data_IF_151651956021
#
_entry.id   IF_151651956021
#
_cell.length_a   1.000
_cell.length_b   1.000
_cell.length_c   1.000
_cell.angle_alpha   90.00
_cell.angle_beta   90.00
_cell.angle_gamma   90.00
#
_symmetry.space_group_name_H-M   'P 1'
#
loop_
_entity.id
_entity.type
_entity.pdbx_description
1 polymer ?
#
# COMPACT_ATOMS: atom_id res chain seq x y z
N UNK A 1 -16.23 45.54 19.63
CA UNK A 1 -15.60 44.98 18.32
C UNK A 1 -14.85 43.79 18.65
N UNK A 2 -14.70 43.09 20.03
CA UNK A 2 -14.10 41.79 19.75
C UNK A 2 -14.63 40.80 20.04
N UNK A 3 -15.66 41.08 19.65
CA UNK A 3 -16.99 39.63 19.83
C UNK A 3 -16.56 39.25 18.73
N UNK A 4 -16.98 40.07 17.89
CA UNK A 4 -16.69 39.44 16.11
C UNK A 4 -15.23 38.99 15.92
N UNK A 5 -14.28 39.20 16.33
CA UNK A 5 -12.65 39.25 16.31
C UNK A 5 -12.63 37.41 16.67
N UNK A 6 -13.32 37.14 17.90
CA UNK A 6 -13.05 35.61 18.49
C UNK A 6 -14.11 35.22 18.11
N UNK A 7 -15.29 35.14 17.45
CA UNK A 7 -15.97 34.40 16.55
C UNK A 7 -14.91 34.04 15.00
N UNK A 8 -14.49 34.86 14.45
CA UNK A 8 -13.68 34.76 13.22
C UNK A 8 -12.60 33.80 13.68
N UNK A 9 -11.92 33.75 14.59
CA UNK A 9 -10.78 33.20 14.99
C UNK A 9 -11.20 31.95 15.28
N UNK A 10 -12.42 31.68 15.79
CA UNK A 10 -12.71 30.27 16.11
C UNK A 10 -13.53 29.52 14.55
N UNK A 11 -13.91 30.21 13.61
CA UNK A 11 -14.15 29.82 12.41
C UNK A 11 -13.16 29.48 11.71
N UNK A 12 -11.87 30.27 12.04
CA UNK A 12 -10.75 29.76 11.25
C UNK A 12 -9.92 28.66 12.07
N UNK A 13 -9.45 28.90 13.31
CA UNK A 13 -9.06 27.85 13.94
C UNK A 13 -9.88 26.13 13.74
N UNK A 14 -11.36 26.15 13.27
CA UNK A 14 -12.22 24.98 13.30
C UNK A 14 -12.10 24.98 11.54
N UNK A 15 -11.70 25.39 11.09
CA UNK A 15 -11.29 25.28 9.64
C UNK A 15 -10.35 24.93 9.12
N UNK A 16 -9.35 24.74 10.03
CA UNK A 16 -7.75 24.30 9.99
C UNK A 16 -7.45 22.74 11.14
N UNK A 17 -8.44 22.32 11.19
CA UNK A 17 -8.67 21.07 11.75
C UNK A 17 -8.20 19.58 10.95
N UNK A 18 -8.76 20.13 9.41
CA UNK A 18 -8.52 19.06 8.59
C UNK A 18 -6.68 18.79 8.05
N UNK A 19 -5.91 19.84 8.47
CA UNK A 19 -4.56 19.41 8.04
C UNK A 19 -3.88 17.80 8.77
N UNK A 20 -4.20 16.61 8.27
CA UNK A 20 -4.14 15.68 8.55
C UNK A 20 -2.45 15.72 8.43
N UNK A 21 -1.72 15.87 8.99
CA UNK A 21 -0.25 16.39 8.95
C UNK A 21 0.16 15.73 7.52
N UNK A 22 0.78 16.51 6.61
CA UNK A 22 1.07 16.37 5.37
C UNK A 22 2.64 15.53 5.98
N UNK A 23 2.79 14.30 5.66
CA UNK A 23 4.13 14.00 5.43
C UNK A 23 4.49 14.53 4.09
N UNK A 24 4.84 15.79 4.07
CA UNK A 24 5.61 16.75 3.20
C UNK A 24 6.63 15.95 2.97
N UNK A 25 6.86 15.07 1.61
CA UNK A 25 8.19 14.57 0.92
C UNK A 25 8.06 13.71 0.01
N UNK A 26 8.34 14.13 -0.87
CA UNK A 26 9.21 13.72 -2.39
C UNK A 26 8.45 12.46 -2.89
N UNK A 27 7.05 12.09 -2.79
CA UNK A 27 6.52 11.06 -3.14
C UNK A 27 4.94 10.65 -3.80
N UNK A 28 4.82 9.86 -4.57
CA UNK A 28 3.21 9.97 -5.36
C UNK A 28 2.81 9.29 -4.74
N UNK A 29 3.03 8.46 -2.99
CA UNK A 29 1.73 7.86 -2.76
C UNK A 29 0.21 8.57 -2.23
N UNK A 30 -0.34 7.38 -2.77
CA UNK A 30 -1.95 8.13 -2.37
C UNK A 30 -2.24 7.80 -1.44
N UNK A 31 -3.57 8.58 -0.97
CA UNK A 31 -4.33 8.18 0.42
C UNK A 31 -5.73 8.47 0.23
N UNK A 32 -6.18 7.13 -0.05
CA UNK A 32 -7.92 7.55 -0.51
C UNK A 32 -8.61 7.00 0.39
N UNK A 33 -10.01 7.60 1.58
CA UNK A 33 -10.89 6.84 2.18
C UNK A 33 -12.04 6.54 1.31
N UNK A 34 -12.82 5.60 1.81
CA UNK A 34 -13.98 5.47 1.42
C UNK A 34 -14.95 6.01 0.82
N UNK A 35 -14.96 7.42 1.53
CA UNK A 35 -16.12 8.37 1.45
C UNK A 35 -15.62 9.46 0.35
N UNK A 36 -14.13 9.70 0.10
CA UNK A 36 -13.55 9.71 -1.56
C UNK A 36 -13.69 9.43 -2.27
N UNK A 37 -13.25 8.01 -2.40
CA UNK A 37 -13.20 7.51 -3.55
C UNK A 37 -14.85 7.73 -4.21
N UNK A 38 -15.78 6.66 -3.13
CA UNK A 38 -17.47 7.61 -3.36
C UNK A 38 -17.73 8.57 -4.27
N UNK A 39 -17.15 9.62 -3.77
CA UNK A 39 -17.62 11.24 -3.91
C UNK A 39 -17.03 10.93 -6.05
N UNK A 40 -15.23 10.72 -5.90
CA UNK A 40 -14.71 10.26 -7.31
C UNK A 40 -15.84 9.47 -8.37
N UNK A 41 -16.31 8.90 -7.48
CA UNK A 41 -16.73 7.55 -8.79
C UNK A 41 -18.18 8.26 -9.22
N UNK A 42 -18.88 9.01 -7.72
CA UNK A 42 -20.22 9.89 -8.44
C UNK A 42 -20.18 10.98 -9.67
N UNK A 43 -18.68 11.14 -9.42
CA UNK A 43 -18.43 11.69 -10.78
C UNK A 43 -18.89 11.23 -12.32
N UNK A 44 -17.72 9.80 -12.19
CA UNK A 44 -17.82 9.02 -13.57
C UNK A 44 -18.83 8.39 -13.38
N UNK A 45 -19.95 8.00 -12.64
CA UNK A 45 -21.06 7.24 -12.90
C UNK A 45 -22.54 8.06 -13.25
N UNK A 46 -22.52 9.54 -13.01
CA UNK A 46 -23.50 10.11 -13.45
C UNK A 46 -24.04 10.60 -14.47
N UNK A 47 -23.59 10.09 -15.58
CA UNK A 47 -23.69 10.06 -17.07
C UNK A 47 -24.64 8.68 -17.60
N UNK A 48 -24.83 7.86 -17.23
CA UNK A 48 -25.16 6.66 -17.73
C UNK A 48 -24.26 5.63 -18.14
N UNK A 49 -22.93 6.12 -18.51
CA UNK A 49 -22.02 5.60 -19.38
C UNK A 49 -21.15 3.86 -18.87
N UNK A 50 -21.77 3.96 -17.54
CA UNK A 50 -21.31 2.87 -16.97
C UNK A 50 -22.74 1.77 -16.57
N UNK A 51 -23.60 1.21 -17.73
CA UNK A 51 -24.63 0.06 -17.20
C UNK A 51 -25.49 0.73 -16.32
N UNK A 52 -26.52 0.40 -16.23
CA UNK A 52 -28.08 0.39 -15.85
C UNK A 52 -27.87 0.36 -14.11
N UNK A 53 -27.04 -0.29 -13.85
CA UNK A 53 -27.23 -1.28 -12.50
C UNK A 53 -26.20 0.03 -11.47
N UNK A 54 -26.24 0.05 -10.23
CA UNK A 54 -25.10 0.63 -9.56
C UNK A 54 -24.11 0.41 -9.22
N UNK A 55 -23.05 0.53 -9.96
CA UNK A 55 -21.89 0.09 -10.03
C UNK A 55 -20.89 1.00 -9.02
N UNK A 56 -21.08 1.21 -8.08
CA UNK A 56 -20.60 2.28 -7.33
C UNK A 56 -19.52 1.51 -6.68
N UNK A 57 -19.72 0.41 -5.78
CA UNK A 57 -19.44 -0.02 -5.26
C UNK A 57 -17.87 -1.28 -5.98
N UNK A 58 -18.27 -1.36 -7.18
CA UNK A 58 -17.05 -1.82 -8.64
C UNK A 58 -16.29 -0.24 -8.51
N UNK A 59 -16.77 0.40 -8.48
CA UNK A 59 -15.68 1.53 -8.88
C UNK A 59 -14.92 1.94 -7.82
N UNK A 60 -15.19 2.29 -6.49
CA UNK A 60 -14.68 2.36 -5.85
C UNK A 60 -13.50 1.51 -5.43
N UNK A 61 -13.71 0.00 -5.90
CA UNK A 61 -12.56 -0.96 -5.08
C UNK A 61 -12.01 -0.60 -6.13
N UNK A 62 -12.04 -0.18 -7.37
CA UNK A 62 -10.95 -0.49 -8.22
C UNK A 62 -9.94 1.13 -8.18
N UNK A 63 -10.58 2.41 -8.01
CA UNK A 63 -9.48 3.09 -7.30
C UNK A 63 -9.35 3.40 -6.32
N UNK A 64 -9.77 2.63 -4.86
CA UNK A 64 -9.02 2.07 -3.78
C UNK A 64 -8.14 0.39 -3.46
N UNK A 65 -8.18 -0.33 -5.12
CA UNK A 65 -7.50 -1.20 -5.35
C UNK A 65 -7.81 -2.23 -4.56
N UNK A 66 -8.72 -2.61 -3.85
CA UNK A 66 -9.49 -3.80 -3.44
C UNK A 66 -10.36 -4.37 -4.32
N UNK A 67 -10.77 -3.85 -5.39
CA UNK A 67 -11.40 -4.83 -6.44
C UNK A 67 -10.70 -5.32 -7.97
N UNK A 68 -10.56 -6.30 -8.83
CA UNK A 68 -10.28 -6.63 -9.67
C UNK A 68 -11.44 -7.25 -10.54
N UNK A 69 -11.33 -6.65 -11.68
CA UNK A 69 -12.54 -7.82 -12.54
C UNK A 69 -12.04 -9.29 -13.28
N UNK A 70 -10.85 -9.04 -13.60
CA UNK A 70 -10.22 -10.31 -13.55
C UNK A 70 -10.68 -11.65 -12.45
N UNK A 71 -10.45 -11.30 -11.54
CA UNK A 71 -10.34 -11.90 -9.93
C UNK A 71 -11.65 -11.80 -9.64
N UNK A 72 -12.90 -10.80 -9.81
CA UNK A 72 -13.89 -11.16 -9.27
C UNK A 72 -14.25 -11.36 -7.97
N UNK A 73 -13.67 -11.00 -6.81
CA UNK A 73 -13.54 -10.85 -5.30
C UNK A 73 -12.75 -9.98 -5.18
N UNK A 74 -13.25 -9.41 -3.80
CA UNK A 74 -12.15 -8.53 -2.99
C UNK A 74 -10.97 -9.05 -2.62
N UNK A 75 -9.93 -8.36 -2.54
CA UNK A 75 -8.45 -8.46 -2.46
C UNK A 75 -8.49 -8.26 -0.42
N UNK A 76 -7.65 -9.11 -0.05
CA UNK A 76 -7.75 -9.75 1.86
C UNK A 76 -7.29 -8.34 1.95
N UNK A 77 -6.63 -7.64 1.09
CA UNK A 77 -6.13 -5.68 2.03
C UNK A 77 -7.68 -5.33 2.51
N UNK A 78 -8.63 -5.47 1.78
CA UNK A 78 -9.94 -5.20 2.06
C UNK A 78 -9.93 -4.93 3.52
N UNK A 79 -10.00 -5.44 3.90
CA UNK A 79 -9.66 -5.49 5.61
C UNK A 79 -9.63 -4.06 6.06
N UNK A 80 -8.50 -3.45 5.27
CA UNK A 80 -8.03 -1.86 6.09
C UNK A 80 -9.04 -0.54 6.24
N UNK A 81 -10.38 -0.86 5.81
CA UNK A 81 -11.64 -0.46 5.77
C UNK A 81 -12.16 -0.47 6.61
N UNK A 82 -12.30 -1.64 7.80
CA UNK A 82 -13.03 -2.35 8.24
C UNK A 82 -12.91 -2.25 9.86
N UNK A 83 -13.08 -2.46 10.79
CA UNK A 83 -12.70 -2.66 11.82
C UNK A 83 -13.94 -3.96 12.86
N UNK A 84 -13.12 -4.51 13.30
CA UNK A 84 -13.74 -6.16 13.32
C UNK A 84 -14.73 -5.59 14.75
N UNK A 85 -16.20 -6.24 15.24
CA UNK A 85 -16.02 -6.14 16.81
C UNK A 85 -15.58 -6.85 17.31
N UNK A 86 -15.64 -6.57 18.31
CA UNK A 86 -14.55 -6.56 19.87
C UNK A 86 -14.60 -8.44 20.28
N UNK A 87 -15.92 -8.25 20.14
CA UNK A 87 -16.30 -10.04 20.86
C UNK A 87 -17.12 -10.87 19.71
N UNK A 88 -16.84 -10.62 18.56
CA UNK A 88 -16.84 -11.68 17.30
C UNK A 88 -15.15 -12.26 16.71
N UNK A 89 -15.08 -13.41 16.99
CA UNK A 89 -13.69 -13.59 16.59
C UNK A 89 -14.11 -14.60 15.35
N UNK A 90 -15.21 -15.00 14.53
CA UNK A 90 -15.49 -15.65 13.68
C UNK A 90 -15.80 -14.72 12.39
N UNK A 91 -15.71 -13.62 12.79
CA UNK A 91 -16.19 -12.09 11.55
C UNK A 91 -14.98 -12.80 10.27
N UNK A 92 -14.28 -13.27 10.64
CA UNK A 92 -13.52 -13.67 8.96
C UNK A 92 -13.89 -14.79 8.30
N UNK A 93 -14.15 -16.12 9.04
CA UNK A 93 -14.93 -16.74 8.14
C UNK A 93 -16.07 -17.16 7.89
N UNK A 94 -17.03 -16.22 9.11
CA UNK A 94 -18.59 -15.87 7.86
C UNK A 94 -18.33 -15.30 7.12
N UNK A 95 -17.16 -14.16 6.49
CA UNK A 95 -17.33 -12.97 5.31
C UNK A 95 -16.95 -14.11 4.42
N UNK A 96 -16.15 -15.09 4.50
CA UNK A 96 -15.09 -15.73 3.68
C UNK A 96 -16.39 -16.80 3.34
N UNK A 97 -17.21 -17.44 4.09
CA UNK A 97 -18.24 -18.56 3.85
C UNK A 97 -19.56 -17.46 3.06
N UNK A 98 -19.51 -16.44 3.01
CA UNK A 98 -20.54 -15.30 2.46
C UNK A 98 -20.21 -15.19 0.93
N UNK A 99 -19.00 -14.51 0.80
CA UNK A 99 -18.24 -14.09 -0.08
C UNK A 99 -18.39 -15.91 -1.00
N UNK A 100 -17.97 -17.10 -0.72
CA UNK A 100 -18.05 -18.37 -1.32
C UNK A 100 -19.35 -18.11 -1.82
N UNK A 101 -20.25 -18.06 -0.81
CA UNK A 101 -21.47 -18.25 -1.84
C UNK A 101 -22.13 -17.45 -2.61
N UNK A 102 -21.70 -15.83 -2.38
CA UNK A 102 -22.03 -14.90 -3.60
C UNK A 102 -21.19 -15.41 -4.99
N UNK A 103 -19.61 -15.84 -4.80
CA UNK A 103 -18.94 -16.46 -6.23
C UNK A 103 -19.36 -17.44 -7.07
N UNK A 104 -20.67 -18.46 -6.20
CA UNK A 104 -21.30 -19.57 -6.24
C UNK A 104 -21.92 -19.00 -7.23
N UNK A 105 -22.96 -17.91 -6.71
CA UNK A 105 -24.19 -17.98 -7.28
C UNK A 105 -24.48 -16.77 -8.64
N UNK A 106 -23.35 -15.77 -8.62
CA UNK A 106 -23.82 -14.44 -9.04
C UNK A 106 -22.10 -14.87 -10.32
N UNK A 107 -22.05 -14.70 -11.42
CA UNK A 107 -21.45 -15.17 -12.56
C UNK A 107 -19.95 -13.59 -12.46
N UNK A 108 -19.10 -14.05 -12.92
CA UNK A 108 -17.74 -13.43 -12.57
C UNK A 108 -18.34 -12.15 -14.00
N UNK A 109 -19.37 -12.19 -15.04
CA UNK A 109 -19.26 -11.30 -15.78
C UNK A 109 -20.59 -10.23 -15.44
N UNK A 110 -20.63 -10.18 -14.33
CA UNK A 110 -21.72 -9.87 -13.22
C UNK A 110 -21.19 -8.44 -12.54
N UNK A 111 -20.14 -8.43 -12.85
CA UNK A 111 -18.82 -7.46 -12.33
C UNK A 111 -19.80 -6.42 -11.15
N UNK A 112 -20.53 -5.87 -11.53
CA UNK A 112 -21.13 -4.96 -10.72
C UNK A 112 -22.25 -5.57 -9.26
N UNK A 113 -22.75 -6.51 -9.84
CA UNK A 113 -23.78 -7.38 -8.59
C UNK A 113 -22.67 -7.85 -7.99
N UNK A 114 -21.64 -8.68 -8.18
CA UNK A 114 -21.08 -9.43 -7.67
C UNK A 114 -20.09 -8.85 -6.73
N UNK A 115 -19.35 -7.87 -6.89
CA UNK A 115 -18.81 -6.70 -5.95
C UNK A 115 -19.61 -5.95 -5.12
N UNK A 116 -20.84 -5.69 -5.33
CA UNK A 116 -21.79 -5.16 -4.77
C UNK A 116 -22.47 -6.10 -3.34
N UNK A 117 -22.70 -7.34 -3.92
CA UNK A 117 -23.02 -8.66 -3.07
C UNK A 117 -21.91 -9.17 -2.32
N UNK A 118 -20.48 -9.08 -2.69
CA UNK A 118 -19.30 -9.12 -2.02
C UNK A 118 -19.31 -8.75 -1.20
N UNK A 119 -19.33 -6.74 -1.01
CA UNK A 119 -19.30 -6.16 0.30
C UNK A 119 -20.21 -6.49 0.80
N UNK A 120 -21.18 -6.64 0.51
CA UNK A 120 -22.19 -7.13 1.41
C UNK A 120 -21.85 -7.91 2.49
N UNK A 121 -21.39 -9.36 2.35
CA UNK A 121 -20.72 -9.87 3.35
C UNK A 121 -20.08 -9.54 4.36
N UNK A 122 -19.06 -8.35 3.77
CA UNK A 122 -18.18 -7.42 4.43
C UNK A 122 -18.69 -6.63 5.84
N UNK A 123 -19.85 -5.61 5.14
CA UNK A 123 -20.82 -4.76 6.01
C UNK A 123 -21.68 -5.72 6.78
N UNK A 124 -22.12 -6.93 6.75
CA UNK A 124 -23.13 -7.67 7.57
C UNK A 124 -22.39 -8.71 8.15
N UNK A 125 -21.16 -9.26 8.25
CA UNK A 125 -20.13 -10.21 8.79
C UNK A 125 -18.86 -9.72 9.18
N UNK A 126 -18.39 -8.52 8.77
CA UNK A 126 -17.15 -8.23 9.03
C UNK A 126 -16.46 -7.46 10.29
N UNK A 127 -17.68 -6.47 9.71
CA UNK A 127 -18.10 -5.24 11.12
C UNK A 127 -17.63 -3.86 10.55
N UNK A 128 -17.58 -3.00 11.30
CA UNK A 128 -17.84 -1.41 11.09
C UNK A 128 -16.76 -0.87 9.62
N UNK A 129 -17.71 -0.29 8.82
CA UNK A 129 -16.64 0.84 7.81
C UNK A 129 -16.13 1.53 8.48
N UNK A 130 -14.72 1.82 7.98
CA UNK A 130 -14.16 3.14 8.53
C UNK A 130 -14.24 3.62 7.00
N UNK A 131 -15.18 4.94 7.08
CA UNK A 131 -15.69 5.58 5.69
C UNK A 131 -14.66 6.95 5.29
N UNK A 132 -14.01 7.56 6.67
CA UNK A 132 -13.80 9.03 6.59
C UNK A 132 -11.92 8.60 6.78
N UNK A 133 -11.11 7.44 7.40
CA UNK A 133 -9.77 7.20 7.13
C UNK A 133 -9.53 7.36 6.19
N UNK A 134 -8.19 8.02 5.68
CA UNK A 134 -7.71 7.89 4.31
C UNK A 134 -6.65 6.72 4.81
N UNK A 135 -6.56 5.75 3.43
CA UNK A 135 -6.05 4.50 3.60
C UNK A 135 -5.08 4.32 2.38
N UNK A 136 -3.74 3.97 2.69
CA UNK A 136 -2.96 3.91 1.01
C UNK A 136 -3.39 3.14 0.07
N UNK A 137 -3.60 3.47 -1.12
CA UNK A 137 -3.62 3.14 -2.29
C UNK A 137 -2.53 2.45 -3.29
N UNK A 138 -2.61 0.97 -2.94
CA UNK A 138 -1.52 0.59 -3.77
C UNK A 138 -1.41 0.57 -4.74
N UNK A 139 -0.01 0.92 -5.65
CA UNK A 139 0.34 1.36 -6.85
C UNK A 139 0.23 -0.13 -7.56
N UNK A 140 -0.13 0.43 -9.58
CA UNK A 140 -0.24 -1.19 -10.36
C UNK A 140 1.14 -0.90 -11.33
N UNK A 141 1.35 -1.95 -11.52
CA UNK A 141 1.86 -2.26 -13.03
C UNK A 141 2.34 -1.12 -13.50
N UNK A 142 1.03 0.00 -13.65
CA UNK A 142 1.56 0.71 -14.75
C UNK A 142 2.01 2.19 -14.33
N UNK A 143 1.63 2.14 -12.79
CA UNK A 143 2.35 3.32 -12.10
C UNK A 143 3.95 2.99 -11.52
N UNK A 144 4.28 1.40 -10.68
CA UNK A 144 5.69 1.41 -10.90
C UNK A 144 6.48 1.36 -12.09
N UNK A 145 6.03 1.45 -13.27
CA UNK A 145 6.73 1.38 -14.12
C UNK A 145 7.34 2.86 -14.33
N UNK A 146 5.94 3.63 -14.69
CA UNK A 146 5.98 5.39 -14.49
C UNK A 146 7.67 5.89 -13.57
N UNK A 147 7.17 5.41 -11.81
CA UNK A 147 7.76 5.48 -11.44
C UNK A 147 9.12 5.41 -11.78
N UNK A 148 9.40 3.93 -12.43
CA UNK A 148 10.98 3.56 -12.41
C UNK A 148 11.46 4.22 -13.68
N UNK A 149 10.85 4.70 -14.40
CA UNK A 149 11.18 5.66 -15.48
C UNK A 149 11.84 6.97 -15.34
N UNK A 150 11.46 7.61 -14.37
CA UNK A 150 11.24 8.83 -14.10
C UNK A 150 12.60 8.76 -12.61
N UNK A 151 12.77 7.55 -12.11
CA UNK A 151 13.68 7.26 -11.23
C UNK A 151 15.34 7.06 -11.77
N UNK A 152 15.17 6.42 -13.00
CA UNK A 152 16.16 5.85 -14.01
C UNK A 152 16.42 7.29 -14.79
N UNK A 153 15.78 8.30 -15.32
CA UNK A 153 15.66 9.38 -15.77
C UNK A 153 16.56 10.69 -14.79
N UNK A 154 15.99 10.72 -13.59
CA UNK A 154 16.51 11.05 -12.33
C UNK A 154 17.91 10.61 -11.97
N UNK A 155 18.17 9.62 -12.32
CA UNK A 155 19.43 8.97 -11.88
C UNK A 155 20.55 8.87 -13.13
N UNK A 156 20.32 9.57 -14.02
CA UNK A 156 21.15 9.18 -15.79
C UNK A 156 21.04 7.98 -16.28
N UNK A 157 20.35 6.91 -15.76
CA UNK A 157 19.87 5.67 -16.19
C UNK A 157 19.58 5.07 -17.67
N UNK A 158 20.45 4.70 -18.21
CA UNK A 158 20.18 4.56 -19.66
C UNK A 158 19.34 3.11 -20.10
N UNK A 159 18.50 2.61 -20.97
CA UNK A 159 17.77 1.37 -21.17
C UNK A 159 19.00 0.33 -21.45
N UNK A 160 19.55 0.14 -21.68
CA UNK A 160 20.89 -0.52 -21.89
C UNK A 160 21.24 -0.90 -20.77
N UNK A 161 21.66 0.28 -19.90
CA UNK A 161 22.33 -0.13 -18.53
C UNK A 161 20.82 -0.79 -17.93
N UNK A 162 19.81 -0.79 -17.72
CA UNK A 162 18.38 -1.37 -17.08
C UNK A 162 18.34 -3.04 -17.99
N UNK A 163 19.10 -2.89 -19.23
CA UNK A 163 19.61 -4.20 -19.57
C UNK A 163 20.22 -5.46 -18.49
N UNK A 164 21.36 -4.82 -18.49
CA UNK A 164 21.91 -5.05 -17.33
C UNK A 164 22.47 -5.78 -15.89
N UNK A 165 21.29 -4.64 -15.76
CA UNK A 165 20.72 -4.99 -14.35
C UNK A 165 19.80 -6.01 -14.35
N UNK A 166 18.68 -6.28 -15.12
CA UNK A 166 18.07 -7.42 -15.65
C UNK A 166 18.79 -8.56 -15.90
N UNK A 167 19.85 -8.50 -16.32
CA UNK A 167 20.83 -9.57 -17.46
C UNK A 167 21.43 -10.34 -15.89
N UNK A 168 22.03 -9.26 -14.95
CA UNK A 168 23.05 -10.42 -14.09
C UNK A 168 22.67 -9.93 -12.73
N UNK A 169 21.41 -8.75 -12.65
CA UNK A 169 21.19 -9.05 -11.23
C UNK A 169 21.48 -7.65 -10.46
N UNK A 170 20.28 -7.29 -9.24
CA UNK A 170 20.30 -5.86 -9.07
C UNK A 170 21.84 -5.69 -8.21
N UNK A 171 21.98 -7.01 -7.23
CA UNK A 171 22.86 -7.14 -6.49
C UNK A 171 24.54 -6.57 -6.96
N UNK A 172 24.75 -6.92 -7.80
CA UNK A 172 25.89 -6.54 -8.44
C UNK A 172 26.41 -4.98 -8.89
N UNK A 173 25.14 -3.96 -9.05
CA UNK A 173 25.18 -2.70 -9.41
C UNK A 173 25.00 -1.82 -8.59
N UNK A 174 25.76 -0.89 -8.23
CA UNK A 174 25.50 0.16 -6.42
C UNK A 174 24.45 1.22 -7.88
N UNK A 175 24.24 1.57 -9.18
CA UNK A 175 23.79 2.26 -9.39
C UNK A 175 21.80 1.80 -10.06
N UNK A 176 21.85 -0.01 -9.71
CA UNK A 176 20.99 -0.49 -9.47
C UNK A 176 20.37 -0.21 -8.27
N UNK A 177 21.09 -0.70 -7.26
CA UNK A 177 20.74 -0.51 -5.96
C UNK A 177 20.47 1.26 -5.78
N UNK A 178 20.80 2.36 -6.23
CA UNK A 178 20.03 3.41 -5.92
C UNK A 178 18.94 3.80 -6.46
N UNK A 179 18.63 2.65 -7.88
CA UNK A 179 17.55 3.16 -8.79
C UNK A 179 16.51 2.27 -7.24
N UNK A 180 16.67 1.02 -6.72
CA UNK A 180 15.52 0.69 -6.42
C UNK A 180 15.39 1.74 -5.07
N UNK A 181 16.15 2.04 -4.24
CA UNK A 181 16.17 2.88 -3.50
C UNK A 181 15.16 3.87 -3.66
N UNK A 182 15.70 5.03 -5.21
CA UNK A 182 14.54 6.20 -5.33
C UNK A 182 12.99 5.52 -5.61
N UNK A 183 13.18 4.23 -6.24
CA UNK A 183 11.71 3.39 -6.63
C UNK A 183 10.95 3.35 -5.24
N UNK A 184 11.52 2.84 -4.29
CA UNK A 184 11.05 2.99 -2.85
C UNK A 184 10.12 3.78 -2.01
N UNK A 185 11.48 5.37 -2.42
CA UNK A 185 11.24 6.38 -1.61
C UNK A 185 10.07 7.10 -2.75
N UNK A 186 10.25 6.88 -4.47
CA UNK A 186 8.90 7.81 -4.82
C UNK A 186 7.64 6.90 -4.50
N UNK A 187 7.35 5.66 -4.53
CA UNK A 187 6.19 4.96 -3.88
C UNK A 187 5.74 5.31 -2.02
N UNK A 188 6.86 6.10 -1.92
CA UNK A 188 6.39 6.26 -0.20
C UNK A 188 6.12 4.78 0.95
N UNK A 189 6.85 4.27 0.14
CA UNK A 189 7.32 2.60 0.81
C UNK A 189 8.61 2.76 1.86
N UNK A 190 9.34 3.82 1.59
CA UNK A 190 10.54 3.60 2.51
C UNK A 190 11.34 5.22 2.61
N UNK A 191 11.84 5.27 3.55
CA UNK A 191 12.62 6.85 3.71
C UNK A 191 14.12 6.05 4.52
N UNK A 192 15.36 7.72 4.21
CA UNK A 192 16.29 6.77 4.68
C UNK A 192 16.25 7.08 6.24
N UNK A 193 15.48 7.69 6.71
CA UNK A 193 14.97 8.18 8.08
C UNK A 193 14.99 6.59 8.89
N UNK A 194 13.37 6.34 9.01
CA UNK A 194 12.78 5.32 9.09
C UNK A 194 12.73 3.76 8.81
N UNK A 195 13.60 3.59 7.37
CA UNK A 195 13.36 2.81 6.48
C UNK A 195 12.15 2.16 6.16
N UNK A 196 11.80 0.84 5.46
CA UNK A 196 10.72 0.75 5.38
C UNK A 196 9.45 1.03 6.08
N UNK A 197 8.13 1.56 5.32
CA UNK A 197 7.14 1.66 5.73
C UNK A 197 6.49 0.19 5.52
N UNK A 198 6.67 -1.08 6.50
CA UNK A 198 6.25 -1.46 6.71
C UNK A 198 4.28 -2.17 6.14
N UNK A 199 3.48 -1.17 6.74
CA UNK A 199 1.85 -1.60 6.71
C UNK A 199 1.61 -1.10 5.05
N UNK A 200 2.80 -0.01 4.77
CA UNK A 200 2.58 0.05 2.88
C UNK A 200 2.72 -1.03 1.92
N UNK A 201 3.96 -1.23 2.31
CA UNK A 201 4.66 -2.40 1.94
C UNK A 201 3.95 -3.84 1.58
N UNK A 202 3.11 -4.11 3.04
CA UNK A 202 2.45 -5.02 2.81
C UNK A 202 0.99 -4.88 1.87
N UNK A 203 0.39 -3.87 1.82
CA UNK A 203 -0.83 -3.12 1.38
C UNK A 203 -0.20 -3.72 -0.03
N UNK A 204 1.16 -3.37 -0.47
CA UNK A 204 1.38 -3.07 -1.88
C UNK A 204 1.57 -4.54 -2.44
N UNK A 205 1.94 -5.72 -1.41
CA UNK A 205 2.57 -7.02 -1.78
C UNK A 205 1.48 -7.75 -1.95
N UNK A 206 0.14 -7.36 -0.91
CA UNK A 206 -1.10 -8.12 -0.55
C UNK A 206 -0.05 -9.29 0.45
N UNK A 207 0.30 -8.96 1.53
CA UNK A 207 1.34 -9.90 2.43
C UNK A 207 0.30 -9.63 3.83
N UNK A 208 0.57 -10.81 4.81
CA UNK A 208 0.22 -10.56 6.18
C UNK A 208 0.92 -9.95 7.33
N UNK A 209 0.91 -8.57 7.13
CA UNK A 209 2.21 -7.88 8.06
C UNK A 209 1.15 -7.88 9.16
N UNK A 210 -0.30 -8.40 10.01
CA UNK A 210 -0.17 -8.80 11.14
C UNK A 210 0.66 -9.62 11.83
N UNK A 211 1.58 -10.52 11.36
CA UNK A 211 2.60 -11.29 12.24
C UNK A 211 3.60 -10.38 13.25
N UNK A 212 3.21 -10.07 14.35
CA UNK A 212 4.28 -10.23 15.08
C UNK A 212 5.92 -9.99 15.29
N UNK A 213 5.41 -11.82 14.71
CA UNK A 213 7.05 -12.35 14.86
C UNK A 213 7.84 -11.61 13.63
N UNK A 214 7.49 -12.11 12.52
CA UNK A 214 7.66 -11.42 11.46
C UNK A 214 8.14 -9.73 11.42
N UNK A 215 6.99 -8.78 12.24
CA UNK A 215 7.64 -7.66 12.31
C UNK A 215 8.77 -7.47 13.34
N UNK A 216 9.08 -8.12 14.37
CA UNK A 216 9.75 -8.20 15.35
C UNK A 216 11.61 -8.70 14.78
N UNK A 217 11.36 -9.83 13.80
CA UNK A 217 12.52 -10.00 13.12
C UNK A 217 13.34 -9.02 11.89
N UNK A 218 11.92 -8.49 11.30
CA UNK A 218 12.40 -7.42 10.18
C UNK A 218 13.53 -5.99 10.74
N UNK A 219 12.36 -6.10 11.49
CA UNK A 219 13.04 -4.68 12.89
C UNK A 219 14.31 -5.02 13.13
N UNK A 220 15.08 -6.53 13.68
CA UNK A 220 15.95 -6.34 14.42
C UNK A 220 16.97 -6.54 13.12
N UNK A 221 16.88 -7.45 12.33
CA UNK A 221 17.35 -7.02 10.78
C UNK A 221 17.86 -5.87 10.28
N UNK A 222 16.86 -4.82 10.22
CA UNK A 222 17.19 -3.59 9.43
C UNK A 222 17.65 -2.79 10.85
N UNK A 223 17.74 -2.39 12.11
CA UNK A 223 18.64 -2.27 12.75
C UNK A 223 20.40 -2.50 12.99
N UNK A 224 20.60 -3.72 12.78
CA UNK A 224 22.03 -4.76 12.33
C UNK A 224 22.67 -4.16 10.99
N UNK A 225 21.64 -4.18 9.81
CA UNK A 225 21.85 -3.42 8.90
C UNK A 225 22.35 -1.74 8.87
N UNK A 226 21.78 -0.89 9.94
CA UNK A 226 21.62 0.84 9.81
C UNK A 226 23.55 0.29 10.71
N UNK A 227 23.81 0.04 11.61
CA UNK A 227 24.75 -0.40 12.28
C UNK A 227 26.04 -0.61 11.33
N UNK A 228 25.95 -0.97 10.02
CA UNK A 228 27.12 -1.52 9.14
C UNK A 228 27.41 -0.23 8.39
N UNK A 229 27.34 0.99 8.62
CA UNK A 229 27.25 1.93 8.01
C UNK A 229 27.44 2.32 6.64
N UNK A 230 26.26 1.61 6.19
CA UNK A 230 26.33 1.39 4.67
C UNK A 230 26.14 2.84 3.81
N UNK A 231 26.50 2.80 2.55
CA UNK A 231 25.86 3.88 2.21
C UNK A 231 24.48 4.06 1.90
N UNK A 232 23.71 4.45 1.88
CA UNK A 232 22.38 5.11 1.66
C UNK A 232 21.50 3.73 0.28
N UNK A 233 21.85 3.57 -0.89
CA UNK A 233 21.24 2.66 -1.96
C UNK A 233 21.80 1.37 -1.13
N UNK A 234 23.29 1.15 -0.91
CA UNK A 234 23.12 -0.48 -0.26
C UNK A 234 22.45 -0.75 0.64
N UNK A 235 22.15 -0.09 2.15
CA UNK A 235 21.28 0.03 2.91
C UNK A 235 19.92 -0.13 2.58
N UNK A 236 19.43 0.90 1.27
CA UNK A 236 18.05 0.07 1.25
C UNK A 236 17.58 -1.00 0.05
N UNK A 237 19.02 -1.46 -0.26
CA UNK A 237 18.55 -2.45 -1.39
C UNK A 237 18.68 -4.01 -0.48
N UNK A 238 19.92 -3.76 1.09
CA UNK A 238 19.95 -5.10 1.69
C UNK A 238 18.71 -5.28 2.81
N UNK A 239 18.29 -4.21 3.03
CA UNK A 239 16.67 -4.41 3.81
C UNK A 239 15.90 -5.03 3.01
N UNK A 240 15.71 -4.43 1.34
CA UNK A 240 14.62 -5.02 0.97
C UNK A 240 15.12 -6.42 0.17
N UNK A 241 16.42 -6.74 0.25
CA UNK A 241 16.30 -8.30 -0.25
C UNK A 241 16.79 -9.82 1.40
N UNK A 242 17.33 -8.78 2.44
CA UNK A 242 17.29 -9.52 3.79
C UNK A 242 16.56 -9.18 4.49
N UNK A 243 16.01 -8.64 4.87
CA UNK A 243 15.17 -7.94 5.83
C UNK A 243 13.68 -7.92 5.52
N UNK A 244 13.23 -7.82 4.72
CA UNK A 244 11.60 -7.65 3.93
C UNK A 244 11.48 -8.20 2.37
N UNK A 245 12.02 -9.27 2.82
CA UNK A 245 11.91 -10.44 1.45
C UNK A 245 10.64 -11.36 1.50
N UNK A 246 10.23 -12.36 1.37
CA UNK A 246 9.05 -13.15 1.02
C UNK A 246 7.95 -12.13 0.99
N UNK A 247 7.06 -12.44 1.85
CA UNK A 247 5.13 -11.64 1.63
C UNK A 247 5.56 -10.27 1.09
N UNK A 248 6.62 -9.65 1.58
CA UNK A 248 6.57 -7.89 1.43
C UNK A 248 7.52 -8.06 0.27
N UNK A 249 7.53 -8.65 -0.99
CA UNK A 249 8.70 -8.66 -1.70
C UNK A 249 8.89 -7.12 -2.58
N UNK A 250 9.00 -5.97 -2.29
CA UNK A 250 8.84 -4.80 -3.02
C UNK A 250 10.18 -5.25 -3.83
N UNK A 251 11.08 -6.01 -4.02
CA UNK A 251 11.86 -6.48 -4.57
C UNK A 251 11.91 -6.79 -6.18
N UNK A 252 10.56 -7.52 -6.03
CA UNK A 252 9.99 -8.94 -7.04
C UNK A 252 9.95 -7.48 -7.88
N UNK A 253 8.27 -6.84 -6.90
CA UNK A 253 8.17 -5.61 -8.00
C UNK A 253 8.87 -5.00 -9.08
N UNK A 254 9.54 -4.64 -8.44
CA UNK A 254 10.84 -3.27 -8.96
C UNK A 254 11.88 -4.39 -10.10
N UNK A 255 12.00 -5.65 -10.18
CA UNK A 255 13.06 -6.30 -10.93
C UNK A 255 11.65 -6.36 -12.08
N UNK A 256 10.52 -6.98 -11.52
CA UNK A 256 9.43 -6.86 -13.00
C UNK A 256 9.19 -5.44 -13.19
N UNK A 257 9.28 -4.76 -13.19
CA UNK A 257 9.24 -2.86 -13.30
C UNK A 257 10.88 -2.89 -14.14
N UNK A 258 11.59 -3.34 -14.26
CA UNK A 258 12.90 -3.40 -14.51
C UNK A 258 13.03 -4.04 -16.27
N UNK A 259 12.19 -5.41 -16.09
CA UNK A 259 12.13 -5.99 -16.96
C UNK A 259 11.69 -5.38 -18.17
N UNK A 260 10.36 -4.93 -17.69
CA UNK A 260 9.30 -4.03 -18.54
C UNK A 260 9.98 -3.33 -19.51
N UNK A 261 10.92 -2.47 -18.70
CA UNK A 261 11.17 -0.94 -19.36
C UNK A 261 12.76 -1.35 -20.24
N UNK A 262 13.81 -2.57 -19.59
CA UNK A 262 14.49 -2.69 -20.54
C UNK A 262 14.03 -3.94 -22.16
N UNK A 263 15.23 -3.06 -22.87
CA UNK A 263 14.99 -3.73 -24.15
C UNK A 263 15.04 -5.00 -24.20
N UNK A 264 14.39 -6.11 -24.90
CA UNK A 264 14.20 -7.21 -25.24
C UNK A 264 15.40 -7.60 -25.86
N UNK A 265 16.11 -9.18 -25.12
CA UNK A 265 17.09 -9.77 -25.05
C UNK A 265 16.79 -9.78 -27.02
N UNK A 266 17.39 -9.50 -27.42
CA UNK A 266 17.65 -10.11 -29.00
C UNK A 266 18.64 -11.11 -29.44
N UNK A 267 19.78 -11.62 -28.41
CA UNK A 267 20.08 -12.52 -28.80
C UNK A 267 19.57 -13.80 -29.76
N UNK A 268 18.28 -13.83 -28.81
CA UNK A 268 17.52 -15.42 -29.10
C UNK A 268 16.68 -14.90 -30.26
N UNK A 269 16.83 -13.79 -31.32
CA UNK A 269 16.00 -13.85 -32.51
C UNK A 269 16.90 -13.80 -33.71
N UNK A 270 18.38 -14.00 -33.28
CA UNK A 270 19.59 -14.38 -34.28
C UNK A 270 20.00 -15.31 -34.40
N UNK A 271 19.68 -16.28 -33.62
CA UNK A 271 19.40 -17.68 -33.39
C UNK A 271 18.66 -18.36 -34.00
N UNK A 272 17.23 -17.64 -34.41
CA UNK A 272 16.20 -18.05 -35.14
C UNK A 272 15.62 -17.34 -36.60
N UNK A 273 16.65 -17.18 -37.24
CA UNK A 273 16.97 -16.72 -38.60
C UNK A 273 17.73 -18.07 -39.23
N UNK A 274 16.87 -18.93 -40.14
CA UNK A 274 16.67 -19.71 -41.07
C UNK A 274 17.89 -19.29 -41.97
N UNK A 275 19.45 -19.84 -42.33
CA UNK A 275 20.02 -19.23 -43.05
C UNK A 275 19.31 -19.37 -44.67
N UNK A 276 18.51 -18.44 -44.93
CA UNK A 276 18.15 -17.94 -46.32
C UNK A 276 18.95 -16.85 -46.97
N UNK A 277 20.13 -17.59 -47.18
CA UNK A 277 20.30 -16.91 -48.56
C UNK A 277 21.98 -18.12 -48.57
N UNK A 278 21.03 -18.73 -49.35
CA UNK A 278 22.60 -19.68 -50.18
C UNK A 278 22.45 -18.59 -51.32
N UNK A 279 23.67 -18.30 -52.05
CA UNK A 279 24.11 -17.51 -53.17
C UNK A 279 24.42 -15.97 -53.75
N UNK A 280 25.21 -15.27 -52.59
CA UNK A 280 25.81 -13.93 -52.66
C UNK A 280 27.46 -14.24 -52.79
N UNK A 281 27.99 -14.43 -54.48
CA UNK A 281 29.18 -14.75 -54.48
C UNK A 281 30.06 -13.31 -53.67
N UNK A 282 31.41 -13.70 -52.69
CA UNK A 282 31.87 -13.16 -51.85
C UNK A 282 33.27 -12.30 -53.03
N UNK A 283 32.42 -11.16 -53.42
CA UNK A 283 33.14 -10.08 -53.80
C UNK A 283 33.61 -8.86 -52.49
N UNK A 284 34.85 -9.82 -51.63
CA UNK A 284 35.60 -8.89 -50.61
C UNK A 284 36.68 -9.57 -50.00
N UNK A 285 37.78 -8.98 -50.18
CA UNK A 285 39.23 -9.39 -50.36
C UNK A 285 39.09 -9.85 -48.51
N UNK A 286 40.18 -10.42 -47.83
CA UNK A 286 39.66 -10.94 -46.40
C UNK A 286 40.90 -9.99 -45.69
N UNK A 287 40.12 -9.55 -44.86
CA UNK A 287 40.80 -8.39 -43.74
C UNK A 287 41.32 -9.13 -43.18
N UNK A 288 42.50 -9.28 -42.71
CA UNK A 288 43.55 -9.80 -41.70
C UNK A 288 43.40 -9.12 -40.17
N UNK A 289 42.30 -9.43 -39.96
CA UNK A 289 42.53 -8.90 -37.81
C UNK A 289 43.44 -9.81 -37.23
N UNK A 290 44.31 -8.97 -36.76
CA UNK A 290 45.38 -9.41 -35.50
C UNK A 290 44.71 -10.18 -34.54
N UNK A 291 45.83 -11.25 -34.41
CA UNK A 291 45.67 -12.59 -33.68
C UNK A 291 45.96 -11.68 -31.88
N UNK A 292 44.19 -11.74 -31.23
CA UNK A 292 44.78 -11.49 -29.76
C UNK A 292 45.49 -12.31 -28.94
N UNK A 293 46.18 -12.49 -27.90
CA UNK A 293 47.06 -13.71 -27.31
C UNK A 293 46.05 -14.46 -26.59
N UNK A 294 47.17 -15.48 -26.06
CA UNK A 294 45.69 -16.77 -25.08
C UNK A 294 45.50 -16.17 -23.94
N UNK A 295 44.55 -16.46 -23.63
CA UNK A 295 43.97 -15.67 -21.74
C UNK A 295 44.77 -17.22 -21.27
N UNK A 296 45.38 -17.20 -20.25
CA UNK A 296 45.24 -17.60 -19.15
C UNK A 296 44.12 -18.68 -18.75
N UNK A 297 43.65 -19.67 -18.47
CA UNK A 297 42.76 -20.52 -17.52
C UNK A 297 43.47 -20.54 -16.42
N UNK A 298 42.06 -19.55 -15.24
CA UNK A 298 42.21 -19.62 -13.93
C UNK A 298 41.67 -21.10 -13.30
N UNK A 299 41.83 -21.90 -12.48
CA UNK A 299 41.21 -23.06 -11.90
C UNK A 299 39.92 -22.89 -11.56
N UNK A 300 39.27 -23.62 -11.75
CA UNK A 300 37.92 -24.29 -11.55
C UNK A 300 38.08 -24.33 -9.92
N UNK A 301 36.90 -23.50 -8.81
CA UNK A 301 36.75 -24.30 -7.77
C UNK A 301 35.21 -25.44 -7.65
N UNK A 302 35.78 -26.36 -6.97
CA UNK A 302 34.69 -27.06 -6.53
C UNK A 302 33.18 -26.32 -5.84
N UNK A 303 32.16 -26.73 -6.97
CA UNK A 303 31.34 -26.45 -6.50
C UNK A 303 30.34 -27.55 -5.58
N UNK A 304 30.01 -27.13 -4.38
CA UNK A 304 29.05 -28.14 -3.18
C UNK A 304 27.70 -28.02 -4.19
N UNK A 305 27.14 -29.93 -3.68
CA UNK A 305 25.51 -29.77 -4.48
C UNK A 305 24.66 -28.91 -3.31
N UNK A 306 23.65 -28.63 -3.98
CA UNK A 306 22.29 -27.61 -3.00
C UNK A 306 21.13 -28.92 -2.93
N UNK A 307 21.02 -28.93 -1.67
CA UNK A 307 19.75 -29.51 -1.50
C UNK A 307 18.54 -29.57 -1.84
N UNK A 308 18.16 -30.51 -2.59
CA UNK A 308 16.36 -30.19 -3.19
C UNK A 308 15.54 -29.75 -2.18
N UNK A 309 14.75 -28.90 -2.63
CA UNK A 309 13.70 -27.83 -2.07
C UNK A 309 12.63 -29.20 -2.17
N UNK A 310 12.38 -29.97 -1.28
CA UNK A 310 10.98 -30.68 -1.00
C UNK A 310 9.54 -29.82 -0.72
N UNK A 311 9.00 -29.52 -2.08
CA UNK A 311 7.22 -28.66 -1.53
C UNK A 311 6.74 -29.53 -0.54
N UNK A 312 6.36 -28.62 0.90
CA UNK A 312 5.66 -29.02 1.97
C UNK A 312 4.35 -28.03 1.89
N UNK A 313 3.44 -29.00 2.38
CA UNK A 313 1.82 -28.30 2.12
C UNK A 313 1.27 -27.30 2.92
N UNK A 314 0.34 -26.48 2.78
CA UNK A 314 0.45 -25.16 3.92
C UNK A 314 -0.01 -26.12 5.84
N UNK A 315 0.60 -25.68 6.43
CA UNK A 315 0.06 -25.85 7.84
C UNK A 315 -1.38 -24.98 8.49
N UNK A 316 -2.13 -25.43 8.82
CA UNK A 316 -3.39 -24.80 9.71
C UNK A 316 -3.10 -25.21 11.12
N UNK A 317 -3.23 -24.19 11.90
CA UNK A 317 -2.87 -24.83 13.13
C UNK A 317 -4.56 -25.02 13.86
N UNK A 318 -4.63 -26.31 14.00
CA UNK A 318 -5.73 -27.14 14.40
C UNK A 318 -5.54 -26.38 16.06
N UNK A 319 -6.91 -26.04 16.49
CA UNK A 319 -6.87 -25.45 18.25
C UNK A 319 -7.27 -26.80 19.17
N UNK A 320 -7.07 -27.58 20.45
CA UNK A 320 -7.56 -28.77 20.55
C UNK A 320 -9.09 -28.31 21.55
N UNK A 321 -9.42 -29.46 21.54
CA UNK A 321 -10.83 -29.35 22.14
C UNK A 321 -11.02 -29.28 23.54
N UNK A 322 -11.67 -28.77 24.48
CA UNK A 322 -12.38 -28.29 25.81
C UNK A 322 -12.11 -29.80 26.29
N UNK A 323 -11.46 -29.99 27.36
CA UNK A 323 -11.81 -30.69 28.93
C UNK A 323 -11.94 -30.26 30.08
N UNK A 324 -13.39 -30.76 30.76
CA UNK A 324 -13.50 -30.16 32.18
C UNK A 324 -12.82 -30.48 33.44
N UNK A 325 -12.72 -29.19 34.29
CA UNK A 325 -12.38 -28.92 35.32
C UNK A 325 -12.90 -28.03 35.98
N UNK A 326 -13.50 -28.45 37.32
CA UNK A 326 -14.37 -26.77 38.35
C UNK A 326 -13.49 -26.16 39.07
N UNK A 327 -13.92 -25.14 39.59
CA UNK A 327 -12.78 -24.18 40.37
C UNK A 327 -12.34 -24.26 41.76
N UNK A 328 -10.95 -24.11 41.77
CA UNK A 328 -10.19 -23.88 43.20
C UNK A 328 -10.25 -22.28 43.70
N UNK A 329 -10.75 -21.68 44.58
CA UNK A 329 -10.55 -20.73 45.21
C UNK A 329 -9.36 -20.17 45.14
N UNK A 330 -8.83 -19.25 44.76
CA UNK A 330 -7.26 -18.23 45.32
C UNK A 330 -7.70 -16.76 45.65
N UNK A 331 -7.73 -16.48 46.86
CA UNK A 331 -8.05 -15.04 47.56
C UNK A 331 -7.40 -13.82 47.14
N UNK A 332 -7.59 -12.24 47.30
CA UNK A 332 -7.28 -11.28 46.38
C UNK A 332 -5.74 -10.99 47.21
N UNK A 333 -5.07 -10.57 46.19
CA UNK A 333 -3.89 -9.63 46.65
C UNK A 333 -3.61 -8.70 46.71
N UNK A 334 -3.15 -7.73 47.87
CA UNK A 334 -3.93 -6.30 47.90
C UNK A 334 -2.60 -5.24 47.34
N UNK A 335 -3.26 -4.43 47.20
CA UNK A 335 -3.16 -2.82 45.93
C UNK A 335 -1.76 -2.15 47.05
N UNK A 336 -1.42 -1.93 46.91
CA UNK A 336 -0.33 -0.97 47.10
C UNK A 336 0.12 0.34 45.81
N UNK A 337 -0.37 0.73 45.70
CA UNK A 337 -0.10 2.46 45.77
C UNK A 337 -0.24 3.88 46.09
N UNK A 338 1.21 4.48 46.64
CA UNK A 338 1.00 5.10 47.57
C UNK A 338 0.40 6.73 46.43
N UNK A 339 -0.21 7.75 47.30
CA UNK A 339 -1.13 8.83 46.62
C UNK A 339 -0.14 9.91 45.88
N UNK A 340 -0.29 10.40 45.06
CA UNK A 340 1.02 11.66 44.48
C UNK A 340 1.02 12.97 45.23
N UNK A 341 1.20 13.74 45.57
CA UNK A 341 0.72 15.13 46.22
C UNK A 341 0.49 16.17 44.96
N UNK A 342 -0.72 16.91 45.34
CA UNK A 342 -1.14 17.99 45.01
C UNK A 342 -0.07 19.21 45.28
N UNK A 343 -0.42 20.13 44.47
CA UNK A 343 0.60 21.55 44.75
C UNK A 343 -0.54 22.35 43.89
N UNK A 344 -1.08 23.42 44.49
CA UNK A 344 -1.06 24.80 44.43
C UNK A 344 -2.34 25.20 44.49
N UNK A 345 -2.78 26.19 44.82
CA UNK A 345 -3.67 26.85 46.33
C UNK A 345 -4.83 27.50 45.82
N UNK A 346 -5.64 27.68 46.36
CA UNK A 346 -7.32 28.20 46.40
C UNK A 346 -7.48 29.60 45.69
N UNK A 347 -7.98 29.93 44.32
CA UNK A 347 -8.71 31.40 44.15
C UNK A 347 -10.09 31.31 44.91
N UNK A 348 -9.69 32.29 45.79
CA UNK A 348 -10.50 32.87 46.49
C UNK A 348 -12.35 33.67 45.43
N UNK A 349 -13.92 32.68 45.55
CA UNK A 349 -14.41 33.58 44.81
C UNK A 349 -15.07 34.67 45.51
N UNK A 350 -15.78 35.51 44.87
CA UNK A 350 -16.58 36.72 45.32
C UNK A 350 -18.19 36.62 44.12
N UNK A 351 -19.60 36.60 44.63
CA UNK A 351 -20.33 36.76 44.46
C UNK A 351 -20.60 37.85 43.58
N UNK A 352 -21.54 37.59 42.41
CA UNK A 352 -22.57 38.54 41.99
C UNK A 352 -24.15 37.41 41.53
N UNK A 353 -25.02 38.22 42.25
CA UNK A 353 -26.46 38.53 41.99
C UNK A 353 -27.10 37.80 40.70
N UNK A 354 -27.50 36.68 41.16
CA UNK A 354 -29.47 36.29 40.25
C UNK A 354 -30.03 37.60 39.83
N UNK A 355 -30.57 37.55 38.62
CA UNK A 355 -32.18 37.91 38.22
C UNK A 355 -32.44 37.65 37.01
N UNK A 356 -33.60 37.11 36.78
CA UNK A 356 -34.34 36.44 35.31
C UNK A 356 -34.57 37.18 34.33
N UNK A 357 -35.06 36.92 33.41
CA UNK A 357 -35.82 36.77 31.82
C UNK A 357 -35.98 38.22 31.50
N UNK A 358 -36.35 38.61 29.70
CA UNK A 358 -37.98 38.15 29.49
C UNK A 358 -37.92 37.58 27.98
N UNK A 359 -38.17 36.41 27.76
CA UNK A 359 -39.01 35.62 26.55
C UNK A 359 -39.16 36.98 25.47
N UNK A 360 -38.98 36.86 24.32
CA UNK A 360 -39.66 37.24 23.27
C UNK A 360 -39.69 36.55 21.90
N UNK A 361 -40.98 36.21 21.63
CA UNK A 361 -41.12 35.79 20.12
C UNK A 361 -41.17 36.84 18.86
N UNK A 362 -40.66 36.06 17.65
CA UNK A 362 -40.57 36.73 16.61
C UNK A 362 -40.15 36.01 15.31
N UNK A 363 -41.42 34.85 14.49
CA UNK A 363 -41.84 35.29 13.35
C UNK A 363 -40.71 35.76 12.41
N UNK A 364 -40.73 34.43 11.82
CA UNK A 364 -40.11 34.47 10.49
C UNK A 364 -40.71 35.37 9.62
N UNK A 365 -40.72 35.90 8.73
CA UNK A 365 -41.18 36.88 7.62
C UNK A 365 -40.23 36.90 6.17
N UNK A 366 -40.93 35.65 5.25
CA UNK A 366 -39.93 35.49 3.97
C UNK A 366 -40.43 37.27 3.20
N UNK A 367 -39.42 37.54 2.68
CA UNK A 367 -39.52 38.36 1.64
C UNK A 367 -38.18 37.71 -0.05
N UNK A 368 -38.91 37.70 -0.98
CA UNK A 368 -37.88 37.21 -2.03
C UNK A 368 -36.74 37.74 -2.53
N UNK A 369 -36.44 36.99 -3.62
CA UNK A 369 -35.07 36.94 -4.46
C UNK A 369 -35.58 38.63 -5.52
N UNK A 370 -34.51 38.93 -5.78
CA UNK A 370 -34.19 40.10 -7.04
C UNK A 370 -33.33 39.77 -7.92
N UNK A 371 -33.90 39.37 -8.93
CA UNK A 371 -33.41 39.06 -10.28
C UNK A 371 -32.68 40.92 -10.84
N UNK A 372 -31.68 40.66 -11.83
CA UNK A 372 -31.88 41.54 -12.49
C UNK A 372 -31.21 41.12 -14.01
N UNK A 373 -32.32 40.79 -14.83
CA UNK A 373 -32.23 41.00 -16.64
C UNK A 373 -30.81 42.24 -17.27
N UNK A 374 -29.89 41.41 -17.49
CA UNK A 374 -29.39 42.06 -18.45
C UNK A 374 -29.42 41.16 -19.69
N UNK A 375 -30.13 41.44 -20.85
CA UNK A 375 -30.50 42.55 -22.01
C UNK A 375 -30.35 42.26 -22.60
N UNK A 376 -30.98 41.69 -23.85
CA UNK A 376 -31.38 42.69 -25.49
C UNK A 376 -32.60 42.52 -25.78
#
# INVERSE_FOLDING_TARGET
NMKRLLAVLAVILTLHSDVVSSESGYHEAVFKSVRRADRECSIFLRDGTCGQDECSVRCRGLVTRFWNDSVGVPAVTIDRFYKPAHDDYDYYDLTEQCVDKVVAAVPCTDVCRRADSTIQCYNDQYGKLDDTKPKFVPFTKLQHRRILRECAAMLGISRERLYLFRKNGVEYYQDAKCLLRCFMIREGLYTDEDGPHFKRMSLQCEGNYNDGAYRSKAKSCISNLQDQHLNRCSLAYRIADECVNGEIAVKNIFVGAVVQLSPPDLTNLLSGLPSLLPGLPTLLPPITLPTLPPFTLFPTQPTTPRPAITLFPPLFPTQPTTTTASPTLIPPLPTLFPPLPTLFPPIIVAPTTTTPAPTTTRAFTLLPTLFPQLGR
#
